data_IF_196523073034
#
_entry.id   IF_196523073034
#
_cell.length_a   1.000
_cell.length_b   1.000
_cell.length_c   1.000
_cell.angle_alpha   90.00
_cell.angle_beta   90.00
_cell.angle_gamma   90.00
#
_symmetry.space_group_name_H-M   'P 1'
#
loop_
_entity.id
_entity.type
_entity.pdbx_description
1 polymer ?
#
# COMPACT_ATOMS: atom_id res chain seq x y z
N UNK A 1 -23.46 -5.66 -1.97
CA UNK A 1 -23.38 -4.23 -1.50
C UNK A 1 -23.90 -3.52 -3.17
N UNK A 2 -24.11 -2.62 -3.42
CA UNK A 2 -23.90 -1.86 -4.55
C UNK A 2 -22.81 -1.70 -5.02
N UNK A 3 -21.82 -1.35 -4.62
CA UNK A 3 -20.30 -1.74 -5.37
C UNK A 3 -20.27 -2.84 -5.87
N UNK A 4 -20.11 -4.02 -5.27
CA UNK A 4 -20.19 -5.57 -5.95
C UNK A 4 -20.99 -5.34 -7.30
N UNK A 5 -21.65 -4.97 -7.53
CA UNK A 5 -22.62 -5.03 -9.19
C UNK A 5 -21.63 -4.02 -9.74
N UNK A 6 -20.93 -3.29 -9.51
CA UNK A 6 -19.92 -2.62 -10.30
C UNK A 6 -18.76 -2.89 -10.78
N UNK A 7 -18.34 -4.08 -10.02
CA UNK A 7 -16.88 -4.80 -9.83
C UNK A 7 -17.30 -6.05 -10.50
N UNK A 8 -17.09 -6.65 -11.18
CA UNK A 8 -16.89 -8.02 -11.82
C UNK A 8 -15.45 -8.60 -11.65
N UNK A 9 -15.11 -9.36 -10.72
CA UNK A 9 -13.50 -9.38 -10.31
C UNK A 9 -12.94 -10.05 -11.67
N UNK A 10 -13.13 -10.88 -12.52
CA UNK A 10 -12.67 -11.64 -13.69
C UNK A 10 -12.77 -10.40 -14.79
N UNK A 11 -13.72 -9.35 -14.97
CA UNK A 11 -13.13 -7.99 -15.98
C UNK A 11 -12.20 -7.29 -15.50
N UNK A 12 -12.13 -7.43 -13.90
CA UNK A 12 -11.11 -6.48 -13.08
C UNK A 12 -9.69 -6.71 -13.30
N UNK A 13 -9.93 -8.43 -12.85
CA UNK A 13 -8.08 -9.05 -13.76
C UNK A 13 -7.52 -8.58 -15.16
N UNK A 14 -8.64 -8.50 -16.30
CA UNK A 14 -8.24 -8.27 -17.42
C UNK A 14 -7.71 -6.65 -17.79
N UNK A 15 -8.16 -5.82 -16.71
CA UNK A 15 -8.26 -4.71 -17.06
C UNK A 15 -7.58 -3.95 -15.63
N UNK A 16 -6.44 -4.47 -15.26
CA UNK A 16 -6.11 -3.72 -13.58
C UNK A 16 -5.81 -2.44 -13.28
N UNK A 17 -5.57 -1.49 -14.22
CA UNK A 17 -5.17 -0.13 -14.38
C UNK A 17 -6.43 1.05 -13.86
N UNK A 18 -7.92 0.05 -14.11
CA UNK A 18 -9.05 0.71 -14.09
C UNK A 18 -9.28 0.71 -12.57
N UNK A 19 -8.81 -0.24 -11.83
CA UNK A 19 -8.63 0.03 -10.55
C UNK A 19 -8.33 1.49 -9.81
N UNK A 20 -6.86 2.12 -10.57
CA UNK A 20 -6.41 3.20 -10.29
C UNK A 20 -7.62 4.31 -9.81
N UNK A 21 -8.56 4.39 -10.49
CA UNK A 21 -9.47 5.49 -10.96
C UNK A 21 -10.57 4.95 -9.55
N UNK A 22 -10.86 3.60 -9.60
CA UNK A 22 -12.00 3.58 -8.22
C UNK A 22 -11.17 3.80 -7.21
N UNK A 23 -9.75 3.27 -6.69
CA UNK A 23 -9.18 3.59 -5.43
C UNK A 23 -9.08 5.05 -5.03
N UNK A 24 -9.26 5.96 -6.27
CA UNK A 24 -8.58 7.27 -6.17
C UNK A 24 -10.59 7.70 -5.93
N UNK A 25 -11.22 7.67 -6.67
CA UNK A 25 -12.74 8.11 -5.94
C UNK A 25 -13.28 7.09 -5.01
N UNK A 26 -12.59 6.21 -4.58
CA UNK A 26 -13.42 5.77 -3.25
C UNK A 26 -12.42 6.55 -2.08
N UNK A 27 -11.34 6.69 -1.92
CA UNK A 27 -10.60 7.60 -1.64
C UNK A 27 -10.87 9.42 -1.12
N UNK A 28 -11.26 9.70 -2.29
CA UNK A 28 -12.13 11.11 -2.30
C UNK A 28 -13.27 11.31 -1.95
N UNK A 29 -13.94 9.95 -1.72
CA UNK A 29 -15.41 10.09 -1.40
C UNK A 29 -15.23 9.92 0.35
N UNK A 30 -14.10 9.09 0.48
CA UNK A 30 -14.28 8.81 1.79
C UNK A 30 -13.58 9.96 2.50
N UNK A 31 -12.54 10.71 1.92
CA UNK A 31 -12.08 11.78 2.88
C UNK A 31 -12.93 12.93 2.80
N UNK A 32 -13.90 13.18 1.59
CA UNK A 32 -15.05 14.44 1.42
C UNK A 32 -16.22 14.00 3.18
N UNK A 33 -16.45 12.79 2.92
CA UNK A 33 -17.30 12.34 3.86
C UNK A 33 -16.78 12.68 5.36
N UNK A 34 -15.50 11.98 5.77
CA UNK A 34 -14.85 12.04 6.94
C UNK A 34 -14.63 13.31 7.26
N UNK A 35 -14.54 14.69 6.70
CA UNK A 35 -14.78 15.77 6.80
C UNK A 35 -15.91 16.79 7.08
N UNK A 36 -16.79 16.05 6.18
CA UNK A 36 -18.01 16.73 6.32
C UNK A 36 -18.79 16.25 7.48
N UNK A 37 -18.78 14.83 7.97
CA UNK A 37 -19.41 14.15 9.06
C UNK A 37 -18.63 14.24 10.39
N UNK A 38 -17.31 13.76 10.57
CA UNK A 38 -16.16 13.58 11.01
C UNK A 38 -15.21 14.42 11.54
N UNK A 39 -15.24 15.31 11.36
CA UNK A 39 -14.07 16.44 11.82
C UNK A 39 -13.19 15.92 12.49
N UNK A 40 -13.59 15.80 13.65
CA UNK A 40 -12.78 15.93 14.82
C UNK A 40 -11.74 14.66 14.93
N UNK A 41 -12.94 13.90 14.26
CA UNK A 41 -11.90 12.12 13.89
C UNK A 41 -11.28 11.47 12.38
N UNK A 42 -11.58 12.99 11.69
CA UNK A 42 -10.95 12.52 10.08
C UNK A 42 -9.95 11.21 9.75
N UNK A 43 -9.03 11.55 10.08
CA UNK A 43 -8.03 11.22 9.92
C UNK A 43 -7.91 9.57 10.02
N UNK A 44 -8.88 8.97 11.10
CA UNK A 44 -9.22 7.58 11.55
C UNK A 44 -10.38 7.07 10.64
N UNK A 45 -11.47 7.96 10.39
CA UNK A 45 -12.25 7.63 9.48
C UNK A 45 -12.49 7.74 8.25
N UNK A 46 -11.61 8.31 7.34
CA UNK A 46 -11.32 8.45 5.84
C UNK A 46 -10.99 7.07 5.51
N UNK A 47 -9.80 6.59 6.44
CA UNK A 47 -9.14 4.80 6.37
C UNK A 47 -10.19 4.41 6.81
N UNK A 48 -11.28 4.48 7.54
CA UNK A 48 -12.56 3.27 7.73
C UNK A 48 -13.11 3.40 6.77
N UNK A 49 -13.35 4.35 6.40
CA UNK A 49 -14.75 4.54 4.88
C UNK A 49 -14.23 3.98 3.54
N UNK A 50 -12.37 4.26 3.68
CA UNK A 50 -12.10 3.72 2.68
C UNK A 50 -12.07 2.30 2.17
N UNK A 51 -11.94 1.50 3.32
CA UNK A 51 -11.36 0.07 3.90
C UNK A 51 -12.89 -0.30 3.70
N UNK A 52 -13.76 -0.16 4.06
CA UNK A 52 -15.07 -0.45 4.02
C UNK A 52 -15.69 -0.34 2.19
N UNK A 53 -15.27 0.42 1.44
CA UNK A 53 -15.56 0.02 -0.03
C UNK A 53 -14.53 -0.61 -1.12
N UNK A 54 -13.89 -0.82 -0.11
CA UNK A 54 -12.68 -1.65 -0.48
C UNK A 54 -12.47 -3.25 -0.32
N UNK A 55 -13.09 -3.95 0.90
CA UNK A 55 -13.40 -4.80 1.56
C UNK A 55 -13.77 -5.97 0.48
N UNK A 56 -14.99 -5.43 0.10
CA UNK A 56 -15.69 -6.34 -1.12
C UNK A 56 -14.66 -6.82 -2.35
N UNK A 57 -14.23 -6.14 -2.53
CA UNK A 57 -13.15 -6.42 -3.93
C UNK A 57 -12.03 -7.32 -3.32
N UNK A 58 -11.37 -6.88 -2.28
CA UNK A 58 -10.44 -7.49 -1.59
C UNK A 58 -10.79 -9.07 -1.61
N UNK A 59 -11.72 -9.37 -0.76
CA UNK A 59 -12.61 -10.71 -0.46
C UNK A 59 -12.95 -11.67 -1.72
N UNK A 60 -13.34 -10.63 -2.91
CA UNK A 60 -14.32 -11.35 -3.75
C UNK A 60 -12.00 -12.17 -4.70
N UNK A 61 -11.44 -11.27 -4.39
CA UNK A 61 -9.80 -11.55 -5.23
C UNK A 61 -9.39 -12.81 -4.53
N UNK A 62 -9.44 -12.56 -2.75
CA UNK A 62 -8.84 -13.96 -2.45
C UNK A 62 -9.63 -15.03 -2.53
N UNK A 63 -10.95 -14.73 -2.70
CA UNK A 63 -11.89 -16.06 -3.04
C UNK A 63 -11.60 -16.90 -4.17
N UNK A 64 -11.19 -15.97 -5.42
CA UNK A 64 -11.01 -15.95 -6.56
C UNK A 64 -9.16 -17.11 -6.25
N UNK A 65 -8.89 -16.31 -5.91
CA UNK A 65 -7.34 -16.76 -5.82
C UNK A 65 -6.99 -18.22 -5.03
N UNK A 66 -7.50 -18.53 -4.00
CA UNK A 66 -7.92 -19.56 -3.38
C UNK A 66 -8.74 -20.68 -4.54
N UNK A 67 -9.83 -20.27 -5.34
CA UNK A 67 -10.36 -21.49 -6.42
C UNK A 67 -9.44 -21.85 -6.97
N UNK A 68 -8.30 -20.84 -7.71
CA UNK A 68 -7.48 -21.19 -8.94
C UNK A 68 -6.22 -22.51 -7.85
N UNK A 69 -5.76 -22.09 -6.48
CA UNK A 69 -5.56 -22.95 -5.96
C UNK A 69 -5.42 -24.13 -5.88
N UNK A 70 -7.10 -24.32 -5.99
CA UNK A 70 -7.48 -25.97 -5.82
C UNK A 70 -7.52 -26.14 -7.51
N UNK A 71 -7.02 -25.71 -8.79
CA UNK A 71 -7.39 -26.38 -9.56
C UNK A 71 -5.78 -26.25 -10.46
N UNK A 72 -4.48 -25.59 -10.08
CA UNK A 72 -3.41 -25.29 -10.64
C UNK A 72 -2.47 -26.54 -10.18
N UNK A 73 -1.59 -27.37 -11.24
CA UNK A 73 -1.19 -28.47 -11.11
C UNK A 73 0.01 -28.02 -11.44
N UNK A 74 0.70 -26.88 -11.54
CA UNK A 74 1.91 -26.32 -11.81
C UNK A 74 1.99 -25.17 -11.17
N UNK A 75 2.97 -24.84 -9.66
CA UNK A 75 3.42 -23.74 -9.20
C UNK A 75 3.70 -22.68 -9.88
N UNK A 76 4.87 -22.64 -10.92
CA UNK A 76 5.15 -21.41 -11.95
C UNK A 76 3.96 -21.04 -12.71
N UNK A 77 2.50 -21.38 -12.87
CA UNK A 77 1.24 -21.29 -13.80
C UNK A 77 0.91 -20.41 -12.58
N UNK A 78 0.36 -21.20 -11.18
CA UNK A 78 0.31 -20.44 -9.69
C UNK A 78 0.48 -18.97 -9.68
N UNK A 79 2.04 -19.32 -9.62
CA UNK A 79 2.38 -17.95 -9.58
C UNK A 79 2.15 -16.59 -10.22
N UNK A 80 2.39 -16.71 -11.67
CA UNK A 80 1.72 -15.56 -12.99
C UNK A 80 0.19 -15.18 -12.46
N UNK A 81 -0.86 -16.43 -11.73
CA UNK A 81 -2.12 -15.87 -10.85
C UNK A 81 -2.29 -15.22 -10.39
N UNK A 82 -1.39 -15.30 -9.37
CA UNK A 82 -0.99 -14.56 -8.68
C UNK A 82 -0.97 -13.42 -8.34
N UNK A 83 0.52 -12.90 -9.33
CA UNK A 83 0.90 -11.67 -9.86
C UNK A 83 -0.36 -11.17 -10.34
N UNK A 84 -1.54 -11.56 -11.07
CA UNK A 84 -2.05 -10.53 -11.87
C UNK A 84 -2.99 -9.94 -10.92
N UNK A 85 -3.67 -10.72 -9.50
CA UNK A 85 -4.26 -10.58 -8.38
C UNK A 85 -3.76 -8.92 -7.79
N UNK A 86 -2.21 -9.68 -7.41
CA UNK A 86 -1.12 -8.42 -6.74
C UNK A 86 -1.32 -6.94 -7.84
N UNK A 87 -1.09 -6.91 -9.11
CA UNK A 87 -1.08 -6.13 -10.05
C UNK A 87 -2.18 -5.47 -9.74
N UNK A 88 -3.70 -6.12 -9.89
CA UNK A 88 -4.83 -5.19 -9.50
C UNK A 88 -4.97 -4.29 -8.71
N UNK A 89 -4.65 -5.46 -6.71
CA UNK A 89 -4.77 -4.48 -6.03
C UNK A 89 -3.54 -3.14 -5.88
N UNK A 90 -2.46 -3.07 -6.64
CA UNK A 90 -1.88 -2.66 -6.85
C UNK A 90 -2.43 -1.10 -7.53
N UNK A 91 -2.75 -1.07 -8.04
CA UNK A 91 -3.62 0.07 -9.03
C UNK A 91 -3.97 0.57 -8.57
N UNK A 92 -5.54 -0.55 -7.49
CA UNK A 92 -6.04 0.29 -5.84
C UNK A 92 -5.29 0.73 -5.40
N UNK A 93 -4.37 0.22 -4.26
CA UNK A 93 -3.31 1.17 -3.77
C UNK A 93 -2.84 2.16 -4.14
N UNK A 94 -2.37 2.86 -5.46
CA UNK A 94 -2.19 3.94 -6.25
C UNK A 94 -3.48 4.83 -6.18
N UNK A 95 -4.42 4.41 -6.49
CA UNK A 95 -5.37 5.21 -6.74
C UNK A 95 -5.55 5.71 -5.42
N UNK A 96 -5.66 5.26 -4.13
CA UNK A 96 -5.81 5.54 -3.07
C UNK A 96 -4.82 6.47 -2.59
N UNK A 97 -3.80 6.01 -2.95
CA UNK A 97 -2.45 7.10 -2.43
C UNK A 97 -2.42 8.22 -3.49
N UNK A 98 -2.59 8.17 -4.58
CA UNK A 98 -2.39 9.94 -5.51
C UNK A 98 -3.57 10.54 -4.94
N UNK A 99 -4.76 10.08 -4.56
CA UNK A 99 -5.88 10.80 -3.68
C UNK A 99 -5.68 11.21 -2.77
N UNK A 100 -5.14 10.94 -1.72
CA UNK A 100 -4.25 11.14 -0.96
C UNK A 100 -3.64 12.00 -0.71
N UNK A 101 -2.04 12.15 -2.12
CA UNK A 101 -1.53 12.78 -2.11
C UNK A 101 -2.18 14.03 -3.02
N UNK A 102 -2.88 14.04 -3.70
CA UNK A 102 -3.88 15.39 -4.23
C UNK A 102 -4.65 16.20 -3.18
N UNK A 103 -5.44 15.28 -2.23
CA UNK A 103 -5.89 16.29 -1.65
C UNK A 103 -5.13 16.51 -0.10
N UNK A 104 -3.94 16.47 0.12
CA UNK A 104 -3.12 16.67 0.99
C UNK A 104 -2.71 18.45 0.17
N UNK A 105 -2.41 17.96 -1.44
CA UNK A 105 -1.76 18.82 -1.61
C UNK A 105 -2.91 20.40 -1.63
N UNK A 106 -3.69 20.43 -2.36
CA UNK A 106 -5.11 21.20 -2.66
C UNK A 106 -5.81 21.83 -1.20
N UNK A 107 -5.96 20.82 -0.50
CA UNK A 107 -6.48 21.27 1.00
C UNK A 107 -5.80 22.23 1.73
N UNK A 108 -6.83 23.43 2.31
CA UNK A 108 -5.98 24.70 3.41
C UNK A 108 -5.20 23.89 4.19
N UNK A 109 -4.55 24.35 4.95
CA UNK A 109 -3.23 23.64 6.23
C UNK A 109 -4.18 23.42 6.98
N UNK A 110 -4.69 24.05 7.93
CA UNK A 110 -5.91 23.85 9.09
C UNK A 110 -6.70 22.88 8.76
N UNK A 111 -6.99 22.30 7.33
CA UNK A 111 -7.84 21.39 7.11
C UNK A 111 -7.39 19.92 6.97
N UNK A 112 -5.66 20.20 6.57
CA UNK A 112 -4.79 18.68 6.11
C UNK A 112 -4.10 18.32 7.69
N UNK A 113 -4.66 19.81 8.73
CA UNK A 113 -3.47 19.01 9.94
C UNK A 113 -4.71 18.09 10.83
N UNK A 114 -5.61 18.34 10.47
CA UNK A 114 -6.85 17.48 11.20
C UNK A 114 -7.07 16.13 9.90
N UNK A 115 -7.17 16.14 8.89
CA UNK A 115 -7.51 15.16 8.32
C UNK A 115 -6.33 14.16 7.76
N UNK A 116 -4.91 14.51 8.28
CA UNK A 116 -4.13 13.78 8.02
C UNK A 116 -2.87 13.40 9.30
N UNK A 117 -3.96 14.12 10.31
CA UNK A 117 -3.04 14.16 11.63
C UNK A 117 -2.24 12.75 12.35
N UNK A 118 -2.37 11.66 12.04
CA UNK A 118 -2.17 10.42 12.28
C UNK A 118 -1.27 9.70 11.18
N UNK A 119 -1.63 10.03 10.04
CA UNK A 119 -0.75 9.53 9.04
C UNK A 119 0.27 10.47 9.17
N UNK A 120 0.84 12.20 9.32
CA UNK A 120 1.72 12.79 9.44
C UNK A 120 2.36 12.65 11.01
N UNK A 121 2.02 12.18 12.04
CA UNK A 121 2.18 11.95 13.08
C UNK A 121 3.03 10.13 12.92
N UNK A 122 2.38 9.11 12.35
CA UNK A 122 3.20 8.07 11.62
C UNK A 122 4.45 8.20 10.85
N UNK A 123 4.41 9.64 9.76
CA UNK A 123 5.61 9.42 8.71
C UNK A 123 6.49 10.18 9.67
N UNK A 124 6.76 10.83 11.11
CA UNK A 124 7.48 11.64 12.29
C UNK A 124 8.15 10.54 13.13
N UNK A 125 6.80 9.54 13.58
CA UNK A 125 7.70 8.88 14.62
C UNK A 125 8.73 7.55 13.78
N UNK A 126 8.58 7.53 12.05
CA UNK A 126 9.28 6.97 11.55
C UNK A 126 10.48 7.55 10.80
N UNK A 127 10.49 8.40 10.34
CA UNK A 127 11.64 9.65 10.30
C UNK A 127 12.44 10.17 11.30
N UNK A 128 11.61 10.13 12.02
CA UNK A 128 12.26 11.17 13.84
C UNK A 128 13.39 10.20 15.04
N UNK A 129 13.33 8.99 13.76
CA UNK A 129 15.06 8.45 14.73
C UNK A 129 16.20 8.62 13.17
N UNK A 130 16.69 10.12 12.84
CA UNK A 130 17.89 10.25 12.21
C UNK A 130 18.64 9.80 13.01
N UNK A 131 19.43 8.32 12.70
CA UNK A 131 20.70 8.51 13.64
C UNK A 131 21.46 9.85 13.00
N UNK A 132 22.01 10.73 13.70
CA UNK A 132 22.63 12.01 13.81
C UNK A 132 24.40 11.50 14.33
N UNK A 133 24.79 10.82 13.54
CA UNK A 133 26.07 10.56 13.38
C UNK A 133 26.84 9.96 12.29
N UNK A 134 27.40 10.79 11.73
CA UNK A 134 28.68 10.16 10.99
C UNK A 134 29.24 8.93 10.61
N UNK A 135 29.03 8.60 9.87
CA UNK A 135 29.50 7.53 9.04
C UNK A 135 29.34 5.69 9.68
N UNK A 136 29.05 5.88 11.14
CA UNK A 136 28.72 4.84 11.58
C UNK A 136 26.89 4.93 11.97
N UNK A 137 26.26 4.01 10.85
CA UNK A 137 24.95 3.14 10.74
C UNK A 137 24.39 3.00 9.68
N UNK A 138 24.49 3.34 8.58
CA UNK A 138 24.21 2.39 6.76
C UNK A 138 23.58 1.10 7.16
N UNK A 139 24.12 0.21 7.99
CA UNK A 139 23.93 -1.18 8.75
C UNK A 139 22.43 -0.98 9.71
N UNK A 140 22.79 0.09 10.56
CA UNK A 140 21.20 0.06 11.62
C UNK A 140 20.29 0.70 10.81
N UNK A 141 20.84 2.06 10.15
CA UNK A 141 18.99 2.19 9.14
C UNK A 141 19.17 1.43 8.13
N UNK A 142 19.66 0.35 7.42
CA UNK A 142 19.28 -0.69 6.84
C UNK A 142 17.98 -1.79 7.58
N UNK A 143 18.65 -1.92 8.80
CA UNK A 143 18.04 -2.94 9.94
C UNK A 143 16.59 -2.44 10.31
N UNK A 144 16.78 -0.91 10.69
CA UNK A 144 15.69 -0.07 10.95
C UNK A 144 14.67 0.02 9.54
N UNK A 145 15.05 0.18 8.76
CA UNK A 145 13.89 -0.17 7.47
C UNK A 145 13.02 -1.16 7.07
N UNK A 146 14.39 -2.25 7.25
CA UNK A 146 13.93 -3.26 6.96
C UNK A 146 12.78 -4.30 7.99
N UNK A 147 13.17 -3.95 9.33
CA UNK A 147 12.30 -4.62 10.45
C UNK A 147 11.51 -3.63 10.80
N UNK A 148 11.13 -2.39 10.27
CA UNK A 148 9.92 -1.85 10.49
C UNK A 148 8.44 -1.95 9.21
N UNK A 149 9.46 -2.62 7.96
CA UNK A 149 8.53 -3.14 7.07
C UNK A 149 8.31 -4.62 7.27
N UNK A 150 9.34 -5.45 7.92
CA UNK A 150 8.79 -6.57 8.38
C UNK A 150 7.44 -6.42 9.54
N UNK A 151 7.33 -5.36 10.45
CA UNK A 151 6.50 -5.62 11.16
C UNK A 151 4.97 -5.43 10.00
N UNK A 152 5.19 -4.37 8.83
CA UNK A 152 3.78 -3.89 8.49
C UNK A 152 3.61 -5.28 7.91
N UNK A 153 4.54 -6.20 7.11
CA UNK A 153 4.33 -7.13 6.44
C UNK A 153 3.24 -8.56 7.62
N UNK A 154 4.17 -8.63 8.55
CA UNK A 154 3.90 -9.39 9.68
C UNK A 154 2.54 -9.45 9.86
N UNK A 155 1.78 -7.59 10.06
CA UNK A 155 0.42 -7.13 10.52
C UNK A 155 -0.12 -7.25 9.36
N UNK A 156 0.57 -7.40 7.74
CA UNK A 156 -0.47 -7.74 7.07
C UNK A 156 -0.89 -9.20 6.42
N UNK A 157 -0.47 -10.11 6.76
CA UNK A 157 -0.27 -11.43 7.09
C UNK A 157 -1.36 -11.49 8.26
N UNK A 158 -1.26 -11.28 9.59
CA UNK A 158 -2.02 -11.84 10.80
C UNK A 158 -3.25 -11.30 10.44
N UNK A 159 -3.65 -9.99 9.61
CA UNK A 159 -5.16 -9.29 9.57
C UNK A 159 -5.37 -10.09 8.37
N UNK A 160 -4.95 -10.14 7.57
CA UNK A 160 -5.42 -11.58 6.27
C UNK A 160 -5.86 -12.72 7.00
N UNK A 161 -5.06 -13.24 8.02
CA UNK A 161 -5.69 -14.51 8.32
C UNK A 161 -7.01 -14.55 9.42
N UNK A 162 -6.98 -13.98 10.40
CA UNK A 162 -7.48 -13.38 11.47
C UNK A 162 -8.89 -12.90 10.72
N UNK A 163 -9.04 -11.55 9.84
CA UNK A 163 -10.66 -10.97 9.30
C UNK A 163 -10.23 -11.72 7.76
N UNK A 164 -9.94 -12.32 6.88
CA UNK A 164 -9.82 -12.72 5.83
C UNK A 164 -9.40 -11.51 4.74
N UNK A 165 -9.91 -10.34 4.93
CA UNK A 165 -10.14 -9.34 3.71
C UNK A 165 -9.04 -7.93 4.56
N UNK A 166 -8.65 -8.85 5.91
CA UNK A 166 -8.46 -7.58 6.76
C UNK A 166 -7.01 -6.60 6.34
N UNK A 167 -6.21 -7.14 5.69
CA UNK A 167 -4.92 -6.90 4.88
C UNK A 167 -5.60 -5.77 4.42
N UNK A 168 -6.42 -5.58 4.00
CA UNK A 168 -6.71 -4.20 3.34
C UNK A 168 -6.98 -3.27 4.22
N UNK A 169 -6.85 -2.94 5.38
CA UNK A 169 -7.26 -2.10 5.96
C UNK A 169 -5.39 -1.30 6.51
N UNK A 170 -4.49 -2.55 6.67
CA UNK A 170 -3.24 -2.10 6.81
C UNK A 170 -2.68 -1.62 5.62
N UNK A 171 -2.81 -2.19 4.07
CA UNK A 171 -2.21 -1.46 2.65
C UNK A 171 -3.23 -0.12 2.70
N UNK A 172 -4.34 0.19 3.20
CA UNK A 172 -5.17 1.31 3.01
C UNK A 172 -4.14 2.36 3.69
N UNK A 173 -3.98 2.11 4.97
CA UNK A 173 -3.18 2.99 6.12
C UNK A 173 -1.70 3.58 5.15
N UNK A 174 -1.34 2.16 4.73
CA UNK A 174 0.26 2.74 4.14
C UNK A 174 0.46 3.65 3.04
N UNK A 175 -0.87 3.30 2.00
CA UNK A 175 -1.52 4.06 0.84
C UNK A 175 -1.92 5.97 1.38
N UNK A 176 -2.28 5.71 2.38
CA UNK A 176 -2.47 7.65 2.81
C UNK A 176 -1.43 7.93 3.18
N UNK A 177 -0.47 6.82 4.40
CA UNK A 177 0.63 7.44 4.70
C UNK A 177 2.15 8.11 3.84
N UNK A 178 1.85 7.34 2.56
CA UNK A 178 2.94 7.75 1.39
C UNK A 178 2.34 8.33 0.85
N UNK A 179 0.80 8.42 0.68
CA UNK A 179 0.19 9.78 -0.03
C UNK A 179 0.52 11.15 0.64
N UNK A 180 0.52 11.42 1.99
CA UNK A 180 0.82 12.37 2.68
C UNK A 180 2.40 12.98 2.66
N UNK A 181 3.07 11.81 2.85
CA UNK A 181 4.42 11.71 2.93
C UNK A 181 5.02 12.60 1.55
N UNK A 182 4.45 11.96 0.13
CA UNK A 182 4.36 12.78 -0.61
C UNK A 182 4.09 14.23 -0.95
N UNK A 183 3.10 14.25 -0.33
CA UNK A 183 2.45 15.61 -0.61
C UNK A 183 2.80 16.94 0.65
N UNK A 184 3.22 16.14 2.03
CA UNK A 184 4.30 17.03 2.33
C UNK A 184 5.81 17.65 1.68
N UNK A 185 6.43 16.45 0.87
CA UNK A 185 7.55 16.90 0.34
C UNK A 185 7.17 17.54 -0.46
N UNK A 186 6.24 17.67 -1.42
CA UNK A 186 5.57 18.63 -2.02
C UNK A 186 5.76 19.96 -1.60
N UNK A 187 4.70 20.24 -0.50
CA UNK A 187 4.52 21.75 -0.15
C UNK A 187 5.83 22.13 0.55
N UNK A 188 6.71 21.45 1.08
CA UNK A 188 7.77 21.72 1.40
C UNK A 188 8.93 21.90 0.79
N UNK A 189 8.70 21.70 -0.18
CA UNK A 189 9.95 21.98 -1.48
C UNK A 189 9.60 22.71 -2.15
N UNK A 190 7.69 23.42 -2.29
CA UNK A 190 7.53 24.31 -3.75
C UNK A 190 8.25 25.81 -3.24
N UNK A 191 8.33 25.95 -2.49
CA UNK A 191 9.04 27.92 -2.46
C UNK A 191 10.57 27.57 -2.33
N UNK A 192 11.37 26.16 -2.36
CA UNK A 192 12.64 26.27 -2.61
C UNK A 192 13.22 26.22 -4.48
N UNK A 193 11.98 24.90 -4.61
CA UNK A 193 11.96 24.57 -6.30
C UNK A 193 11.54 25.75 -7.02
N UNK A 194 10.77 26.46 -6.97
CA UNK A 194 10.78 27.93 -7.44
C UNK A 194 11.41 28.66 -7.78
N UNK A 195 12.40 29.08 -6.73
CA UNK A 195 13.26 30.25 -6.29
C UNK A 195 14.74 29.87 -7.18
N UNK A 196 14.65 28.04 -7.41
CA UNK A 196 16.36 27.66 -8.19
C UNK A 196 16.16 27.52 -9.70
N UNK A 197 15.25 26.82 -9.84
CA UNK A 197 14.99 26.36 -11.38
C UNK A 197 14.33 27.62 -11.98
N UNK A 198 13.88 28.30 -11.66
CA UNK A 198 13.17 30.08 -12.31
C UNK A 198 12.05 29.38 -13.36
N UNK A 199 11.59 28.31 -12.77
CA UNK A 199 9.92 28.08 -13.23
C UNK A 199 9.23 28.33 -12.49
N UNK A 200 8.48 29.93 -12.84
CA UNK A 200 7.37 30.40 -11.86
C UNK A 200 6.39 29.66 -12.64
N UNK A 201 5.34 28.82 -11.96
CA UNK A 201 4.10 28.54 -12.59
C UNK A 201 3.57 27.27 -12.38
N UNK A 202 2.45 26.51 -13.23
CA UNK A 202 1.86 25.14 -12.72
C UNK A 202 2.98 24.29 -13.27
N UNK A 203 4.03 24.95 -14.04
CA UNK A 203 4.55 23.86 -13.96
C UNK A 203 6.05 23.22 -13.16
N UNK A 204 6.15 24.16 -12.09
CA UNK A 204 6.84 23.78 -10.75
C UNK A 204 6.37 22.96 -10.08
N UNK A 205 4.78 22.61 -10.14
CA UNK A 205 4.35 21.38 -9.28
C UNK A 205 4.41 20.24 -9.65
N UNK A 206 4.00 20.22 -11.29
CA UNK A 206 4.01 19.35 -12.13
C UNK A 206 5.65 18.22 -11.95
N UNK A 207 6.41 18.91 -11.89
CA UNK A 207 8.08 18.55 -11.78
C UNK A 207 8.35 17.99 -10.23
N UNK A 208 7.90 18.84 -9.10
CA UNK A 208 8.44 18.77 -7.84
C UNK A 208 7.28 17.16 -7.48
N UNK A 209 5.94 17.23 -8.01
CA UNK A 209 5.47 16.53 -7.45
C UNK A 209 5.97 14.80 -8.29
N UNK A 210 6.74 14.88 -9.89
CA UNK A 210 7.23 13.77 -10.56
C UNK A 210 8.53 13.32 -9.65
N UNK A 211 9.31 14.27 -8.78
CA UNK A 211 10.78 13.65 -8.45
C UNK A 211 10.32 13.64 -6.97
N UNK A 212 9.08 14.06 -6.27
CA UNK A 212 8.59 13.18 -5.01
C UNK A 212 8.05 11.99 -5.39
N UNK A 213 7.17 11.74 -6.22
CA UNK A 213 6.57 10.17 -6.86
C UNK A 213 7.41 9.52 -7.37
N UNK A 214 8.91 9.64 -7.42
CA UNK A 214 9.84 8.85 -8.26
C UNK A 214 10.70 8.60 -7.20
N UNK A 215 11.54 9.29 -6.46
CA UNK A 215 11.87 9.03 -4.91
C UNK A 215 11.42 8.00 -3.97
N UNK A 216 9.80 8.12 -4.06
CA UNK A 216 9.37 7.34 -2.90
C UNK A 216 8.80 5.59 -3.54
N UNK A 217 8.70 5.52 -5.22
CA UNK A 217 8.72 4.51 -6.03
C UNK A 217 10.02 3.79 -6.37
N UNK A 218 10.91 4.33 -6.07
CA UNK A 218 12.47 3.35 -5.85
C UNK A 218 11.94 2.17 -5.20
N UNK A 219 12.06 2.46 -3.71
CA UNK A 219 11.80 1.41 -2.63
C UNK A 219 10.44 1.66 -2.59
N UNK A 220 9.17 2.26 -2.97
CA UNK A 220 7.82 1.52 -2.27
C UNK A 220 7.13 0.91 -3.43
N UNK A 221 7.69 0.36 -4.62
CA UNK A 221 7.03 -0.39 -5.43
C UNK A 221 7.39 -1.41 -4.79
N UNK A 222 8.50 -2.52 -4.91
CA UNK A 222 8.99 -3.53 -3.87
C UNK A 222 8.38 -3.69 -2.74
N UNK A 223 8.49 -2.45 -1.91
CA UNK A 223 7.73 -2.86 -0.82
C UNK A 223 6.52 -2.95 -0.30
N UNK A 224 5.59 -2.50 -1.34
CA UNK A 224 3.89 -2.57 -1.71
C UNK A 224 3.68 -3.57 -2.29
N UNK A 225 4.63 -4.14 -3.03
CA UNK A 225 4.56 -5.48 -3.80
C UNK A 225 4.74 -6.48 -2.66
N UNK A 226 5.86 -6.74 -1.87
CA UNK A 226 5.98 -7.56 -0.46
C UNK A 226 4.60 -7.33 0.51
N UNK A 227 4.26 -6.42 0.84
CA UNK A 227 3.16 -6.36 1.63
C UNK A 227 2.13 -7.28 0.94
N UNK A 228 1.68 -7.16 -0.10
CA UNK A 228 0.47 -7.92 -1.35
C UNK A 228 0.66 -9.14 -1.22
N UNK A 229 2.09 -10.00 -1.40
CA UNK A 229 2.43 -10.71 -1.29
C UNK A 229 2.10 -11.65 0.00
N UNK A 230 2.47 -10.80 1.29
CA UNK A 230 1.90 -11.35 2.31
C UNK A 230 0.43 -11.77 2.73
N UNK A 231 0.00 -10.31 1.89
CA UNK A 231 -1.84 -9.85 2.30
C UNK A 231 -2.39 -11.10 1.68
N UNK A 232 -1.84 -11.49 0.44
CA UNK A 232 -2.50 -12.94 -0.12
C UNK A 232 -2.19 -14.05 0.14
N UNK A 233 -1.07 -14.34 0.72
CA UNK A 233 -1.04 -15.91 1.64
C UNK A 233 -1.44 -15.43 2.70
N UNK A 234 -1.69 -14.80 4.03
CA UNK A 234 -2.45 -14.82 4.98
C UNK A 234 -4.37 -15.07 4.57
N UNK A 235 -4.29 -14.60 3.36
CA UNK A 235 -5.96 -14.39 3.28
C UNK A 235 -6.23 -16.00 2.46
N UNK A 236 -5.18 -16.83 1.83
CA UNK A 236 -5.01 -17.76 1.29
C UNK A 236 -5.77 -18.77 2.10
N UNK A 237 -4.79 -18.33 3.22
CA UNK A 237 -4.31 -19.59 4.28
C UNK A 237 -5.77 -19.48 5.21
N UNK A 238 -6.30 -18.46 5.48
CA UNK A 238 -7.22 -17.84 5.98
C UNK A 238 -8.40 -18.79 5.54
N UNK A 239 -8.94 -18.44 4.14
CA UNK A 239 -9.96 -19.82 2.79
C UNK A 239 -9.75 -20.97 3.80
N UNK A 240 -8.39 -21.54 3.51
CA UNK A 240 -8.32 -22.70 3.83
C UNK A 240 -8.57 -23.66 5.03
N UNK A 241 -8.54 -22.57 6.06
CA UNK A 241 -8.83 -22.85 7.56
C UNK A 241 -10.12 -22.83 7.41
N UNK A 242 -10.74 -21.74 7.11
CA UNK A 242 -12.31 -21.67 7.52
C UNK A 242 -13.18 -23.16 6.30
N UNK A 243 -12.61 -22.89 5.15
CA UNK A 243 -13.15 -24.32 4.18
C UNK A 243 -12.91 -25.62 4.64
N UNK A 244 -11.92 -25.99 6.18
CA UNK A 244 -11.79 -27.29 6.56
C UNK A 244 -10.68 -28.15 5.76
N UNK A 245 -9.80 -27.61 5.16
CA UNK A 245 -8.84 -28.08 4.00
C UNK A 245 -7.75 -28.48 5.21
N UNK A 246 -7.53 -28.06 6.52
CA UNK A 246 -6.39 -28.58 7.14
C UNK A 246 -6.84 -29.82 7.44
N UNK A 247 -8.15 -30.96 6.89
CA UNK A 247 -8.16 -32.01 7.39
C UNK A 247 -7.78 -33.28 6.25
N UNK A 248 -7.28 -32.61 4.97
CA UNK A 248 -6.72 -33.21 3.69
C UNK A 248 -5.36 -33.10 3.70
N UNK A 249 -4.99 -33.80 2.43
CA UNK A 249 -3.51 -33.66 2.10
C UNK A 249 -3.47 -32.33 1.13
N UNK A 250 -4.06 -31.31 0.89
CA UNK A 250 -4.16 -30.30 0.24
C UNK A 250 -4.12 -29.53 1.33
N UNK A 251 -4.35 -29.07 2.20
CA UNK A 251 -3.52 -28.38 3.04
C UNK A 251 -1.69 -28.56 3.33
N UNK A 252 -1.21 -29.56 3.12
CA UNK A 252 0.09 -29.26 2.77
C UNK A 252 0.38 -28.61 1.44
N UNK A 253 -0.33 -28.64 0.56
CA UNK A 253 -0.02 -27.67 -1.13
C UNK A 253 -0.34 -26.21 -0.37
N UNK A 254 -1.16 -25.77 0.64
CA UNK A 254 -1.35 -24.74 0.76
C UNK A 254 -0.59 -23.80 1.42
N UNK A 255 -0.16 -24.65 2.46
CA UNK A 255 1.30 -24.16 3.44
C UNK A 255 2.18 -24.04 2.88
N UNK A 256 2.87 -25.12 1.50
CA UNK A 256 3.81 -24.87 0.56
C UNK A 256 3.59 -23.56 -0.07
N UNK A 257 2.60 -23.06 -0.66
CA UNK A 257 2.42 -21.97 -0.99
C UNK A 257 2.41 -20.74 -0.74
N UNK A 258 1.80 -20.68 0.92
CA UNK A 258 2.09 -19.33 1.93
C UNK A 258 3.08 -19.56 2.07
N UNK A 259 4.30 -20.46 2.41
CA UNK A 259 5.45 -20.47 2.67
C UNK A 259 6.87 -19.57 1.51
N UNK A 260 5.58 -19.94 0.49
CA UNK A 260 6.71 -19.36 -1.10
C UNK A 260 6.38 -17.86 -1.65
N UNK A 261 5.12 -17.48 -1.18
CA UNK A 261 4.51 -16.44 -0.97
C UNK A 261 5.34 -15.53 -0.23
N UNK A 262 5.63 -15.94 1.22
CA UNK A 262 5.74 -14.90 2.45
C UNK A 262 7.75 -14.97 1.87
N UNK A 263 8.47 -15.83 1.28
CA UNK A 263 9.91 -15.76 1.02
C UNK A 263 9.88 -14.82 0.05
N UNK A 264 9.02 -14.75 -1.07
CA UNK A 264 9.04 -13.94 -2.22
C UNK A 264 9.04 -12.34 -1.33
N UNK A 265 7.87 -12.48 -0.40
CA UNK A 265 7.73 -11.02 0.03
C UNK A 265 9.08 -10.57 0.47
N UNK A 266 9.27 -11.26 1.54
CA UNK A 266 10.66 -11.00 2.08
C UNK A 266 11.38 -10.59 1.82
N UNK A 267 12.17 -11.19 0.13
CA UNK A 267 12.70 -10.80 -0.47
C UNK A 267 12.64 -9.45 -1.44
N UNK A 268 11.70 -9.21 -1.65
CA UNK A 268 11.26 -8.00 -2.10
C UNK A 268 11.44 -6.71 -0.61
N UNK A 269 11.46 -7.36 0.36
CA UNK A 269 11.34 -6.45 1.53
C UNK A 269 12.28 -6.01 1.43
N UNK A 270 13.95 -6.82 1.63
CA UNK A 270 15.22 -6.86 1.35
C UNK A 270 15.66 -5.74 -0.14
N UNK A 271 15.29 -6.14 -1.02
CA UNK A 271 15.28 -5.25 -2.52
C UNK A 271 14.90 -3.57 -1.82
N UNK A 272 13.68 -3.64 -1.38
CA UNK A 272 13.38 -2.17 -0.80
C UNK A 272 14.25 -1.42 -0.04
N UNK A 273 14.95 -2.11 1.26
CA UNK A 273 15.26 -1.75 2.21
C UNK A 273 16.54 -1.28 1.61
N UNK A 274 17.39 -1.97 0.67
CA UNK A 274 18.46 -2.05 -0.45
C UNK A 274 18.34 -0.59 -0.90
N UNK A 275 17.19 -0.28 -1.67
CA UNK A 275 17.12 0.67 -2.46
C UNK A 275 16.82 2.14 -1.64
N UNK A 276 16.50 1.97 -0.82
CA UNK A 276 16.02 3.07 0.43
C UNK A 276 17.47 3.65 0.46
N UNK A 277 18.03 2.72 1.46
CA UNK A 277 19.13 2.98 1.68
C UNK A 277 20.51 3.47 1.18
N UNK A 278 20.52 3.01 -0.02
CA UNK A 278 21.93 2.87 -0.59
C UNK A 278 21.79 3.19 -2.06
N UNK A 279 20.68 3.01 -2.37
CA UNK A 279 20.47 4.00 -3.74
C UNK A 279 20.07 5.03 -3.78
N UNK A 280 18.75 5.45 -3.12
CA UNK A 280 17.93 6.82 -3.04
C UNK A 280 18.95 7.92 -2.79
N UNK A 281 19.09 7.53 -1.57
CA UNK A 281 19.87 9.03 -1.10
C UNK A 281 21.39 9.65 -2.35
N UNK A 282 21.57 8.41 -3.29
CA UNK A 282 22.58 8.45 -4.29
C UNK A 282 21.92 9.42 -5.46
N UNK A 283 20.70 9.06 -5.83
CA UNK A 283 20.26 9.63 -6.93
C UNK A 283 19.51 10.75 -6.38
N UNK A 284 18.95 11.59 -5.39
CA UNK A 284 18.09 12.78 -4.82
C UNK A 284 18.85 13.22 -3.43
#
# INVERSE_FOLDING_TARGET
MVLEGLLNPLKAEKSPWEMFFIGFAYSSVAILLSLWIFRDQASMVMVLLIVMAAIPVMYSVIKLEESKDMEASQESKLLKEHNKAISFLMYLFLGIMVSSLFWYVVLPADTVSVLFQKQSATLQAVNGNPATGNAVSQLAAFSLVFLNNVKVLAFAILFALVYGAGAIFILTWNATVIGTAIGNFVRTNIDHYVTTIGIVGENSYFHIVSIGLLRYALHGIPEIAAYFYGALAGGILSVAIIRKHYRTPHFRTVMMDFSELVMIAIAFLLAAAFLEVYVTPVLF
#
